data_IF_894799681101
#
_entry.id   IF_894799681101
#
_cell.length_a   1.000
_cell.length_b   1.000
_cell.length_c   1.000
_cell.angle_alpha   90.00
_cell.angle_beta   90.00
_cell.angle_gamma   90.00
#
_symmetry.space_group_name_H-M   'P 1'
#
loop_
_entity.id
_entity.type
_entity.pdbx_description
1 polymer ?
#
# COMPACT_ATOMS: atom_id res chain seq x y z
N UNK A 1 20.01 -35.17 5.06
CA UNK A 1 21.04 -34.11 4.45
C UNK A 1 20.49 -33.45 3.59
N UNK A 2 19.67 -32.33 3.56
CA UNK A 2 18.80 -32.53 2.33
C UNK A 2 19.68 -30.63 1.51
N UNK A 3 20.34 -31.08 0.87
CA UNK A 3 21.18 -29.92 -0.01
C UNK A 3 20.13 -28.94 -0.46
N UNK A 4 20.11 -27.86 0.46
CA UNK A 4 19.43 -26.32 0.02
C UNK A 4 19.54 -26.14 -1.44
N UNK A 5 18.93 -25.95 -2.79
CA UNK A 5 19.20 -25.35 -3.66
C UNK A 5 19.50 -24.06 -3.39
N UNK A 6 20.88 -23.77 -4.01
CA UNK A 6 21.23 -22.16 -4.02
C UNK A 6 20.10 -21.01 -4.26
N UNK A 7 19.67 -20.33 -3.65
CA UNK A 7 18.40 -19.28 -3.61
C UNK A 7 18.25 -18.65 -4.69
N UNK A 8 18.16 -18.91 -5.82
CA UNK A 8 18.44 -18.65 -7.02
C UNK A 8 17.54 -17.24 -7.16
N UNK A 9 17.99 -16.16 -7.43
CA UNK A 9 17.39 -14.79 -7.58
C UNK A 9 16.53 -14.54 -8.89
N UNK A 10 15.59 -14.28 -9.20
CA UNK A 10 14.90 -13.57 -10.59
C UNK A 10 16.71 -13.76 -11.70
N UNK A 11 16.31 -14.24 -12.49
CA UNK A 11 17.66 -14.34 -13.56
C UNK A 11 18.21 -13.39 -14.02
N UNK A 12 17.17 -12.56 -14.66
CA UNK A 12 17.43 -11.05 -14.78
C UNK A 12 18.49 -10.25 -13.86
N UNK A 13 18.00 -9.98 -12.72
CA UNK A 13 18.61 -9.23 -11.94
C UNK A 13 20.21 -10.07 -11.34
N UNK A 14 19.95 -11.39 -11.20
CA UNK A 14 21.27 -11.94 -11.00
C UNK A 14 22.50 -11.79 -12.05
N UNK A 15 22.25 -12.03 -13.52
CA UNK A 15 23.01 -11.62 -14.22
C UNK A 15 23.77 -9.97 -14.72
N UNK A 16 22.54 -8.98 -14.36
CA UNK A 16 22.82 -7.59 -14.55
C UNK A 16 23.72 -7.59 -13.60
N UNK A 17 23.64 -7.93 -12.18
CA UNK A 17 24.84 -7.27 -11.01
C UNK A 17 25.83 -8.07 -11.11
N UNK A 18 25.44 -9.83 -11.84
CA UNK A 18 27.56 -9.95 -12.22
C UNK A 18 28.26 -9.58 -12.89
N UNK A 19 27.42 -8.99 -14.34
CA UNK A 19 28.19 -8.56 -15.33
C UNK A 19 28.33 -7.04 -14.63
N UNK A 20 27.97 -6.17 -14.09
CA UNK A 20 27.98 -5.08 -12.79
C UNK A 20 29.09 -4.96 -12.44
N UNK A 21 29.62 -6.27 -11.41
CA UNK A 21 30.76 -6.51 -10.50
C UNK A 21 31.72 -6.77 -11.24
N UNK A 22 31.79 -7.48 -12.19
CA UNK A 22 32.68 -7.38 -13.42
C UNK A 22 33.27 -6.38 -13.64
N UNK A 23 32.24 -5.57 -14.57
CA UNK A 23 32.87 -4.52 -15.48
C UNK A 23 33.24 -3.00 -14.33
N UNK A 24 33.19 -3.11 -13.19
CA UNK A 24 33.39 -2.20 -12.46
C UNK A 24 34.88 -2.22 -11.92
N UNK A 25 35.41 -3.25 -12.04
CA UNK A 25 37.09 -3.30 -11.81
C UNK A 25 37.89 -3.00 -12.88
N UNK A 26 37.11 -2.67 -14.62
CA UNK A 26 37.94 -2.94 -15.49
C UNK A 26 37.30 -1.98 -16.59
N UNK A 27 36.22 -0.86 -16.16
CA UNK A 27 36.50 0.45 -16.58
C UNK A 27 36.32 1.56 -15.58
N UNK A 28 36.92 2.93 -16.56
CA UNK A 28 36.70 4.08 -15.90
C UNK A 28 35.51 4.56 -15.45
N UNK A 29 35.70 5.04 -13.70
CA UNK A 29 34.42 5.12 -13.22
C UNK A 29 33.41 6.45 -14.12
N UNK A 30 33.99 7.12 -15.37
CA UNK A 30 32.22 7.85 -15.93
C UNK A 30 31.40 6.72 -16.89
N UNK A 31 32.71 5.77 -17.58
CA UNK A 31 32.18 5.17 -17.99
C UNK A 31 31.22 3.75 -17.67
N UNK A 32 31.77 3.22 -16.38
CA UNK A 32 31.43 2.40 -15.66
C UNK A 32 29.92 3.16 -15.24
N UNK A 33 29.81 4.26 -14.85
CA UNK A 33 28.39 4.45 -14.25
C UNK A 33 27.64 4.82 -15.34
N UNK A 34 27.74 5.40 -16.50
CA UNK A 34 26.63 4.96 -17.74
C UNK A 34 26.20 3.93 -18.07
N UNK A 35 26.93 2.97 -18.28
CA UNK A 35 26.38 1.58 -18.50
C UNK A 35 25.54 1.14 -17.64
N UNK A 36 26.02 1.35 -15.64
CA UNK A 36 25.38 0.57 -14.49
C UNK A 36 23.90 1.35 -14.61
N UNK A 37 23.63 3.05 -15.18
CA UNK A 37 22.50 3.31 -15.09
C UNK A 37 21.70 2.75 -15.98
N UNK A 38 21.99 2.65 -17.68
CA UNK A 38 21.05 1.41 -18.54
C UNK A 38 20.61 0.29 -18.08
N UNK A 39 21.93 -0.15 -17.64
CA UNK A 39 21.68 -1.83 -16.75
C UNK A 39 20.57 -2.21 -15.98
N UNK A 40 21.07 -1.08 -14.66
CA UNK A 40 19.91 -1.22 -13.81
C UNK A 40 18.57 -0.48 -14.02
N UNK A 41 18.09 0.36 -15.35
CA UNK A 41 17.17 0.39 -15.89
C UNK A 41 16.16 -0.54 -17.07
N UNK A 42 16.75 -1.05 -17.52
CA UNK A 42 16.70 -2.23 -18.08
C UNK A 42 16.31 -3.48 -17.28
N UNK A 43 16.68 -3.95 -15.77
CA UNK A 43 17.08 -5.17 -15.15
C UNK A 43 15.31 -4.16 -14.73
N UNK A 44 15.13 -3.46 -13.94
CA UNK A 44 14.07 -2.70 -13.16
C UNK A 44 12.92 -2.65 -14.28
N UNK A 45 13.08 -2.48 -15.55
CA UNK A 45 11.64 -2.63 -16.46
C UNK A 45 11.39 -4.10 -16.37
N UNK A 46 12.21 -4.89 -16.40
CA UNK A 46 11.94 -6.51 -16.30
C UNK A 46 11.59 -7.01 -15.34
N UNK A 47 11.84 -6.69 -13.91
CA UNK A 47 11.18 -7.06 -12.57
C UNK A 47 9.76 -6.55 -13.18
N UNK A 48 9.10 -5.64 -13.55
CA UNK A 48 8.43 -4.60 -13.38
C UNK A 48 7.33 -5.96 -14.31
N UNK A 49 7.90 -6.45 -15.57
CA UNK A 49 7.10 -7.07 -16.31
C UNK A 49 7.21 -8.62 -15.85
N UNK A 50 8.09 -8.79 -14.86
CA UNK A 50 7.96 -9.91 -13.98
C UNK A 50 6.76 -10.29 -13.03
N UNK A 51 6.85 -8.76 -12.24
CA UNK A 51 5.47 -8.54 -11.56
C UNK A 51 3.92 -8.66 -12.23
N UNK A 52 3.81 -7.92 -12.67
CA UNK A 52 2.70 -8.21 -14.44
C UNK A 52 2.19 -9.25 -13.91
N UNK A 53 3.13 -10.41 -14.72
CA UNK A 53 2.51 -11.73 -15.08
C UNK A 53 2.72 -12.15 -13.75
N UNK A 54 3.32 -12.36 -12.89
CA UNK A 54 3.29 -12.93 -11.70
C UNK A 54 1.69 -12.65 -10.92
N UNK A 55 1.06 -11.17 -10.98
CA UNK A 55 -0.02 -10.66 -10.97
C UNK A 55 -1.08 -11.27 -11.42
N UNK A 56 -1.09 -11.99 -12.69
CA UNK A 56 -1.89 -12.43 -13.35
C UNK A 56 -2.53 -13.94 -13.24
N UNK A 57 -1.04 -14.47 -13.17
CA UNK A 57 -1.06 -16.27 -12.47
C UNK A 57 -1.39 -16.47 -11.05
N UNK A 58 -1.03 -15.95 -10.39
CA UNK A 58 -1.03 -16.34 -8.97
C UNK A 58 -1.95 -15.10 -8.45
N UNK A 59 -1.76 -14.20 -8.14
CA UNK A 59 -2.48 -13.16 -7.47
C UNK A 59 -1.59 -11.12 -7.17
N UNK A 60 -2.88 -10.43 -7.62
CA UNK A 60 -2.00 -9.07 -7.17
C UNK A 60 -0.64 -8.34 -5.83
N UNK A 61 -1.33 -9.29 -5.02
CA UNK A 61 -0.13 -9.56 -3.79
C UNK A 61 0.88 -10.19 -4.08
N UNK A 62 1.14 -11.18 -4.91
CA UNK A 62 2.03 -11.76 -4.65
C UNK A 62 3.12 -11.15 -5.85
N UNK A 63 2.58 -10.16 -6.93
CA UNK A 63 3.26 -9.34 -7.94
C UNK A 63 3.59 -8.14 -7.18
N UNK A 64 3.04 -7.59 -6.54
CA UNK A 64 3.77 -6.68 -5.55
C UNK A 64 4.52 -6.94 -4.75
N UNK A 65 4.94 -8.26 -3.90
CA UNK A 65 5.40 -8.66 -3.15
C UNK A 65 6.90 -8.92 -3.56
N UNK A 66 6.69 -9.61 -4.82
CA UNK A 66 7.90 -10.03 -5.82
C UNK A 66 8.72 -8.36 -6.42
N UNK A 67 8.13 -7.35 -6.79
CA UNK A 67 8.44 -6.38 -6.85
C UNK A 67 9.36 -5.81 -5.84
N UNK A 68 8.35 -5.56 -4.86
CA UNK A 68 9.09 -5.04 -3.50
C UNK A 68 10.16 -5.67 -3.27
N UNK A 69 10.76 -7.23 -3.29
CA UNK A 69 11.59 -7.78 -3.16
C UNK A 69 12.75 -7.55 -3.91
N UNK A 70 12.71 -7.74 -5.26
CA UNK A 70 13.51 -7.74 -6.20
C UNK A 70 14.21 -5.94 -5.88
N UNK A 71 13.22 -5.18 -6.00
CA UNK A 71 13.82 -3.86 -6.15
C UNK A 71 14.70 -3.47 -4.94
N UNK A 72 14.27 -4.09 -3.72
CA UNK A 72 14.94 -3.74 -2.09
C UNK A 72 16.72 -4.63 -2.25
N UNK A 73 16.57 -5.89 -3.16
CA UNK A 73 17.73 -6.25 -3.65
C UNK A 73 18.36 -5.58 -4.74
N UNK A 74 17.81 -5.32 -5.77
CA UNK A 74 18.42 -4.57 -6.19
C UNK A 74 19.17 -3.31 -5.95
N UNK A 75 18.75 -2.23 -5.55
CA UNK A 75 18.58 -1.01 -4.75
C UNK A 75 20.44 -1.58 -3.40
N UNK A 76 19.83 -2.88 -2.45
CA UNK A 76 21.34 -3.07 -1.88
C UNK A 76 22.23 -3.66 -2.72
N UNK A 77 22.29 -4.32 -3.78
CA UNK A 77 23.67 -4.33 -4.47
C UNK A 77 24.09 -3.05 -5.20
N UNK A 78 23.02 -2.06 -6.36
CA UNK A 78 23.90 -0.95 -6.52
C UNK A 78 24.29 0.33 -5.53
N UNK A 79 24.00 0.26 -4.25
CA UNK A 79 24.71 0.71 -3.12
C UNK A 79 25.91 0.38 -3.34
N UNK A 80 26.27 -0.75 -3.42
CA UNK A 80 28.00 -1.32 -3.01
C UNK A 80 28.63 -1.10 -4.27
N UNK A 81 28.71 -0.21 -5.25
CA UNK A 81 29.10 0.36 -6.25
C UNK A 81 30.12 1.62 -6.18
N UNK A 82 29.51 2.32 -5.06
CA UNK A 82 30.12 3.90 -4.65
C UNK A 82 31.22 4.59 -5.53
N UNK A 83 30.30 4.99 -6.41
CA UNK A 83 30.31 6.21 -7.50
C UNK A 83 29.72 7.11 -7.26
N UNK A 84 29.99 8.09 -6.25
CA UNK A 84 29.23 9.38 -5.98
C UNK A 84 27.48 8.88 -6.12
N UNK A 85 27.13 7.75 -5.71
CA UNK A 85 25.81 7.16 -5.22
C UNK A 85 25.20 7.40 -3.95
N UNK A 86 26.17 8.69 -3.50
CA UNK A 86 25.51 9.13 -1.90
C UNK A 86 23.71 8.61 -1.68
N UNK A 87 23.51 7.23 -1.10
CA UNK A 87 22.31 6.94 -0.66
C UNK A 87 22.22 7.39 0.87
N UNK A 88 21.46 8.64 0.73
CA UNK A 88 21.08 9.41 1.77
C UNK A 88 19.96 8.29 2.55
N UNK A 89 20.32 7.36 3.41
CA UNK A 89 19.33 6.39 4.12
C UNK A 89 18.18 7.25 4.58
N UNK A 90 17.28 7.63 3.40
CA UNK A 90 16.05 7.85 4.10
C UNK A 90 15.41 6.59 3.49
N UNK A 91 14.78 6.37 5.25
CA UNK A 91 13.76 5.50 5.85
C UNK A 91 12.74 5.94 5.05
N UNK A 92 11.84 5.12 4.86
CA UNK A 92 10.67 5.00 3.91
C UNK A 92 9.33 5.44 4.70
N UNK A 93 9.11 6.84 4.26
CA UNK A 93 7.73 7.56 4.80
C UNK A 93 7.14 7.06 4.20
N UNK A 94 5.73 6.50 4.88
CA UNK A 94 4.78 6.61 4.52
C UNK A 94 3.46 7.46 4.67
N UNK A 95 4.40 8.61 5.65
CA UNK A 95 2.91 9.24 6.49
C UNK A 95 2.25 9.90 5.71
N UNK A 96 2.39 9.65 4.20
CA UNK A 96 1.19 10.82 3.23
C UNK A 96 0.08 9.43 3.12
N UNK A 97 0.66 7.99 3.17
CA UNK A 97 -0.24 7.28 3.21
C UNK A 97 -2.16 6.94 3.99
N UNK A 98 -0.88 7.39 5.14
CA UNK A 98 -2.13 7.58 6.42
C UNK A 98 -2.94 8.89 6.23
N UNK A 99 -2.07 9.88 5.84
CA UNK A 99 -2.67 11.56 5.57
C UNK A 99 -4.16 11.16 4.19
N UNK A 100 -3.89 10.22 3.14
CA UNK A 100 -4.50 9.76 2.17
C UNK A 100 -5.98 9.06 2.52
N UNK A 101 -5.60 8.25 3.55
CA UNK A 101 -6.64 7.27 4.68
C UNK A 101 -7.44 8.56 5.34
N UNK A 102 -7.07 9.12 6.24
CA UNK A 102 -7.67 10.38 6.96
C UNK A 102 -8.59 10.84 5.90
N UNK A 103 -8.00 11.78 4.93
CA UNK A 103 -8.83 12.94 3.85
C UNK A 103 -9.83 11.29 3.28
N UNK A 104 -9.89 10.57 2.98
CA UNK A 104 -11.19 9.51 2.67
C UNK A 104 -12.12 9.47 3.59
N UNK A 105 -11.58 8.63 4.90
CA UNK A 105 -12.35 9.27 6.46
C UNK A 105 -13.23 10.10 6.32
N UNK A 106 -12.44 11.50 6.23
CA UNK A 106 -13.21 12.98 5.89
C UNK A 106 -14.04 12.90 4.97
N UNK A 107 -14.44 12.63 4.08
CA UNK A 107 -15.21 12.50 2.94
C UNK A 107 -14.67 13.37 1.99
N UNK A 108 -13.51 13.88 1.73
CA UNK A 108 -12.76 14.87 1.49
C UNK A 108 -12.02 14.16 0.07
N UNK A 109 -11.69 13.00 0.40
CA UNK A 109 -11.58 12.14 -1.10
C UNK A 109 -12.37 10.90 -1.22
N UNK A 110 -12.36 10.34 -2.51
CA UNK A 110 -12.96 9.31 -3.10
C UNK A 110 -12.55 8.04 -2.72
N UNK A 111 -13.09 6.95 -2.58
CA UNK A 111 -12.89 5.79 -2.49
C UNK A 111 -12.48 4.83 -3.76
N UNK A 112 -12.77 5.76 -4.62
CA UNK A 112 -12.46 5.58 -6.32
C UNK A 112 -11.37 5.92 -6.75
N UNK A 113 -11.09 7.30 -6.03
CA UNK A 113 -9.18 7.58 -6.36
C UNK A 113 -8.24 6.74 -5.82
N UNK A 114 -8.43 5.93 -4.89
CA UNK A 114 -7.94 4.65 -4.12
C UNK A 114 -7.43 3.75 -5.08
N UNK A 115 -8.45 3.72 -6.06
CA UNK A 115 -7.97 2.54 -7.14
C UNK A 115 -7.30 2.85 -8.63
N UNK A 116 -7.11 4.19 -8.99
CA UNK A 116 -7.22 4.48 -9.96
C UNK A 116 -5.02 4.85 -9.43
N UNK A 117 -4.72 4.54 -8.43
CA UNK A 117 -3.19 4.40 -8.65
C UNK A 117 -2.67 3.17 -9.24
N UNK A 118 -2.98 2.34 -10.12
CA UNK A 118 -2.94 1.92 -11.54
C UNK A 118 -2.43 2.79 -12.90
N UNK A 119 -2.30 3.84 -12.84
CA UNK A 119 -2.44 4.80 -14.07
C UNK A 119 -0.46 4.89 -13.61
N UNK A 120 -0.01 3.80 -14.26
CA UNK A 120 1.31 3.85 -15.25
C UNK A 120 1.33 4.29 -16.34
N UNK A 121 0.13 5.19 -16.58
CA UNK A 121 0.41 5.67 -18.01
C UNK A 121 0.36 7.07 -18.40
N UNK A 122 1.62 7.47 -17.16
CA UNK A 122 2.32 8.85 -18.24
C UNK A 122 3.73 8.36 -18.28
N UNK A 123 4.38 7.86 -19.18
CA UNK A 123 4.34 9.10 -20.04
C UNK A 123 5.31 8.19 -21.42
N UNK A 124 5.05 7.93 -22.09
CA UNK A 124 5.78 7.42 -23.76
C UNK A 124 5.87 9.22 -24.12
N UNK A 125 6.31 9.89 -24.03
CA UNK A 125 7.28 11.36 -24.58
C UNK A 125 8.48 11.52 -25.03
N UNK A 126 9.39 10.85 -25.90
CA UNK A 126 10.77 11.11 -25.58
C UNK A 126 11.06 12.90 -26.00
N UNK A 127 11.68 12.54 -24.68
CA UNK A 127 12.55 14.13 -24.58
C UNK A 127 14.44 13.55 -24.04
N UNK A 128 14.44 14.05 -25.10
CA UNK A 128 16.33 13.89 -24.91
C UNK A 128 16.49 15.00 -24.37
N UNK A 129 16.64 15.15 -23.05
CA UNK A 129 17.74 15.84 -21.91
C UNK A 129 18.27 15.35 -21.60
N UNK A 130 19.53 15.40 -21.36
CA UNK A 130 21.02 14.66 -20.44
C UNK A 130 20.64 14.12 -19.44
N UNK A 131 20.47 13.03 -19.39
CA UNK A 131 19.85 11.88 -18.58
C UNK A 131 21.10 11.56 -17.60
N UNK A 132 21.86 12.63 -16.94
CA UNK A 132 23.01 12.07 -15.96
C UNK A 132 22.18 11.85 -14.28
N UNK A 133 20.98 12.23 -14.24
CA UNK A 133 20.07 12.03 -13.04
C UNK A 133 19.04 11.15 -13.07
N UNK A 134 18.82 9.95 -12.81
CA UNK A 134 19.59 8.85 -12.02
C UNK A 134 18.41 7.60 -11.56
N UNK A 135 19.18 6.59 -12.28
CA UNK A 135 18.25 5.31 -12.40
C UNK A 135 18.12 4.68 -11.42
N UNK A 136 18.87 5.33 -10.21
CA UNK A 136 18.60 4.95 -8.42
C UNK A 136 17.46 5.69 -8.30
N UNK A 137 17.35 7.05 -8.58
CA UNK A 137 16.04 7.80 -7.86
C UNK A 137 15.00 6.95 -8.70
N UNK A 138 14.45 6.56 -9.60
CA UNK A 138 13.79 6.23 -10.48
C UNK A 138 13.26 4.61 -9.90
N UNK A 139 14.40 4.12 -9.67
CA UNK A 139 13.90 3.03 -8.59
C UNK A 139 13.48 2.84 -7.38
N UNK A 140 14.33 3.93 -6.48
CA UNK A 140 13.76 4.55 -5.28
C UNK A 140 12.04 4.68 -5.16
N UNK A 141 11.75 5.87 -6.52
CA UNK A 141 10.31 6.14 -6.71
C UNK A 141 9.42 5.16 -6.71
N UNK A 142 9.86 4.19 -7.79
CA UNK A 142 9.36 2.96 -8.09
C UNK A 142 9.39 1.95 -6.97
N UNK A 143 10.10 1.53 -6.24
CA UNK A 143 10.29 1.03 -4.95
C UNK A 143 8.93 1.70 -4.30
N UNK A 144 8.76 2.93 -3.80
CA UNK A 144 8.43 3.48 -2.53
C UNK A 144 7.14 3.49 -3.27
N UNK A 145 6.54 4.06 -4.43
CA UNK A 145 5.35 3.98 -4.95
C UNK A 145 4.52 2.44 -4.67
N UNK A 146 5.41 1.02 -5.36
CA UNK A 146 5.34 -0.39 -4.80
C UNK A 146 4.90 -0.33 -3.26
N UNK A 147 5.63 -0.08 -2.81
CA UNK A 147 5.30 -0.26 -1.12
C UNK A 147 4.04 0.37 -0.60
N UNK A 148 3.65 1.73 -1.42
CA UNK A 148 2.91 2.23 -0.59
C UNK A 148 0.95 1.82 -1.08
N UNK A 149 1.50 1.37 -2.75
CA UNK A 149 0.33 0.62 -3.29
C UNK A 149 0.05 -0.99 -2.38
N UNK A 150 1.08 -1.45 -2.02
CA UNK A 150 0.84 -2.61 -1.39
C UNK A 150 0.44 -2.07 0.02
N UNK A 151 0.53 -1.52 0.99
CA UNK A 151 0.02 -0.93 2.22
C UNK A 151 -1.60 -0.64 1.70
N UNK A 152 -1.72 0.31 0.78
CA UNK A 152 -2.84 0.49 0.49
C UNK A 152 -4.21 -0.63 0.17
N UNK A 153 -3.79 -1.50 -0.28
CA UNK A 153 -4.25 -2.61 -0.42
C UNK A 153 -4.62 -3.53 0.14
N UNK A 154 -3.60 -3.74 1.30
CA UNK A 154 -4.08 -4.62 2.66
C UNK A 154 -5.10 -3.94 3.30
N UNK A 155 -4.40 -2.74 3.50
CA UNK A 155 -5.65 -1.67 4.04
C UNK A 155 -7.24 -1.93 3.47
N UNK A 156 -7.66 -1.17 2.46
CA UNK A 156 -8.33 -1.63 1.94
C UNK A 156 -8.90 -3.21 2.13
N UNK A 157 -8.44 -4.12 2.07
CA UNK A 157 -8.73 -5.48 2.02
C UNK A 157 -9.60 -5.71 3.09
N UNK A 158 -9.67 -4.82 4.63
CA UNK A 158 -9.27 -5.40 5.70
C UNK A 158 -10.63 -4.45 6.16
N UNK A 159 -10.50 -3.20 5.97
CA UNK A 159 -11.32 -1.97 6.20
C UNK A 159 -12.04 -1.16 5.15
N UNK A 160 -12.22 -1.85 4.20
CA UNK A 160 -13.19 -1.32 3.17
C UNK A 160 -15.04 -1.14 3.43
N UNK A 161 -15.28 -2.20 4.18
CA UNK A 161 -16.76 -2.10 4.72
C UNK A 161 -17.09 -0.63 5.26
N UNK A 162 -16.06 -0.43 6.27
CA UNK A 162 -16.04 0.84 7.35
C UNK A 162 -15.55 1.76 6.21
N UNK A 163 -14.72 1.95 5.28
CA UNK A 163 -14.51 3.35 4.37
C UNK A 163 -15.88 3.26 3.88
N UNK A 164 -16.30 2.30 2.89
CA UNK A 164 -17.94 2.42 2.48
C UNK A 164 -19.29 3.09 3.06
N UNK A 165 -19.04 2.55 4.02
CA UNK A 165 -19.99 3.45 5.13
C UNK A 165 -19.49 4.72 5.56
N UNK A 166 -18.61 4.92 5.92
CA UNK A 166 -18.12 6.28 6.61
C UNK A 166 -18.25 7.71 5.18
N UNK A 167 -18.22 6.79 4.36
CA UNK A 167 -18.34 7.59 2.86
C UNK A 167 -19.77 7.50 2.54
N UNK A 168 -20.62 7.06 2.68
CA UNK A 168 -22.07 7.20 2.62
C UNK A 168 -22.75 7.93 3.96
N UNK A 169 -22.07 7.67 5.22
CA UNK A 169 -22.23 8.82 6.16
C UNK A 169 -22.27 10.13 5.63
N UNK A 170 -20.96 10.47 5.38
CA UNK A 170 -20.52 11.58 5.18
C UNK A 170 -21.27 12.78 3.57
N UNK A 171 -21.74 11.61 2.62
CA UNK A 171 -22.86 12.23 1.70
C UNK A 171 -24.05 12.29 1.95
N UNK A 172 -24.52 11.51 2.90
CA UNK A 172 -25.90 12.14 3.50
C UNK A 172 -25.68 13.19 4.45
N UNK A 173 -24.88 13.78 5.69
CA UNK A 173 -24.44 14.79 6.55
C UNK A 173 -24.15 15.94 5.60
N UNK A 174 -23.71 15.81 3.87
CA UNK A 174 -23.16 17.01 3.43
C UNK A 174 -24.83 17.07 2.57
N UNK A 175 -25.29 16.57 2.23
CA UNK A 175 -26.81 16.28 1.28
C UNK A 175 -27.82 17.41 2.44
N UNK A 176 -27.90 16.88 3.50
CA UNK A 176 -28.75 17.41 4.70
C UNK A 176 -28.02 19.21 4.69
N UNK A 177 -27.05 19.34 5.07
CA UNK A 177 -25.92 20.91 5.67
C UNK A 177 -26.06 21.23 4.03
N UNK A 178 -26.51 21.18 3.32
CA UNK A 178 -26.48 21.99 1.70
C UNK A 178 -27.84 22.03 1.18
N UNK A 179 -29.10 22.22 2.09
CA UNK A 179 -30.19 22.32 1.69
C UNK A 179 -30.59 23.19 1.83
N UNK A 180 -30.37 24.50 0.94
CA UNK A 180 -30.84 25.93 0.52
C UNK A 180 -31.94 25.67 -0.29
N UNK A 181 -33.35 25.77 0.55
CA UNK A 181 -34.19 26.47 0.33
C UNK A 181 -35.34 26.25 -1.17
N UNK A 182 -34.36 25.49 -2.48
CA UNK A 182 -35.71 25.03 -3.48
C UNK A 182 -36.09 23.91 -4.28
N UNK A 183 -35.41 22.98 -3.53
CA UNK A 183 -35.98 21.67 -4.30
C UNK A 183 -36.84 20.74 -3.46
N UNK A 184 -37.64 20.03 -3.29
CA UNK A 184 -38.16 18.87 -2.58
C UNK A 184 -37.29 17.66 -2.56
N UNK A 185 -36.65 17.87 -1.03
CA UNK A 185 -35.73 16.79 -0.98
C UNK A 185 -36.96 15.66 -0.95
N UNK A 186 -36.23 14.38 -1.55
CA UNK A 186 -36.82 13.17 -1.27
C UNK A 186 -37.52 12.35 0.25
N UNK A 187 -38.66 12.65 0.83
CA UNK A 187 -38.38 11.89 2.12
C UNK A 187 -38.02 10.99 2.96
N UNK A 188 -37.08 10.24 2.33
CA UNK A 188 -35.86 9.50 2.55
C UNK A 188 -34.73 9.92 3.11
N UNK A 189 -34.38 10.85 2.88
CA UNK A 189 -33.11 11.89 3.84
C UNK A 189 -33.37 12.44 4.72
N UNK A 190 -34.30 13.07 5.27
CA UNK A 190 -34.56 13.67 6.59
C UNK A 190 -34.73 12.79 7.81
N UNK A 191 -34.71 11.58 7.43
CA UNK A 191 -34.67 10.50 8.56
C UNK A 191 -33.22 10.09 9.50
N UNK A 192 -33.12 10.51 11.05
CA UNK A 192 -31.84 9.99 11.60
C UNK A 192 -30.79 9.00 10.91
N UNK A 193 -29.75 9.30 10.82
CA UNK A 193 -28.54 8.47 10.06
C UNK A 193 -29.44 6.36 10.67
N UNK A 194 -29.55 5.98 11.84
CA UNK A 194 -30.21 5.26 13.02
C UNK A 194 -30.91 4.72 11.29
N UNK A 195 -31.77 5.47 10.93
CA UNK A 195 -33.17 5.24 9.92
C UNK A 195 -33.11 5.22 8.01
N UNK A 196 -31.36 5.41 8.01
CA UNK A 196 -30.95 4.81 6.36
C UNK A 196 -31.15 3.43 6.85
N UNK A 197 -31.08 2.35 5.48
CA UNK A 197 -31.46 1.69 4.89
C UNK A 197 -29.73 1.11 5.39
N UNK A 198 -28.82 1.56 5.05
CA UNK A 198 -27.58 1.20 4.78
C UNK A 198 -26.77 1.67 6.34
N UNK A 199 -27.50 1.83 7.52
CA UNK A 199 -27.02 2.50 9.09
C UNK A 199 -28.38 2.07 9.80
N UNK A 200 -28.75 0.92 9.42
CA UNK A 200 -29.45 0.32 10.70
C UNK A 200 -28.48 -0.22 11.77
N UNK A 201 -28.86 -0.67 12.80
CA UNK A 201 -28.35 -1.12 13.72
C UNK A 201 -27.74 -2.35 13.88
N UNK A 202 -28.21 -3.16 13.22
CA UNK A 202 -28.18 -4.73 12.26
C UNK A 202 -27.15 -4.64 11.44
N UNK A 203 -26.94 -3.42 10.26
CA UNK A 203 -26.05 -3.69 9.37
C UNK A 203 -24.70 -2.75 10.00
N UNK A 204 -24.67 -2.07 10.49
CA UNK A 204 -23.37 -1.66 11.59
C UNK A 204 -22.37 -2.83 11.85
N UNK A 205 -23.46 -3.65 12.51
CA UNK A 205 -23.17 -4.71 13.57
C UNK A 205 -22.40 -5.85 12.33
N UNK A 206 -22.75 -6.29 11.36
CA UNK A 206 -22.33 -6.88 10.31
C UNK A 206 -21.26 -6.24 9.40
N UNK A 207 -21.26 -5.20 9.55
CA UNK A 207 -19.89 -4.31 9.07
C UNK A 207 -18.58 -4.78 10.13
N UNK A 208 -19.27 -4.35 11.21
CA UNK A 208 -18.00 -4.26 12.03
C UNK A 208 -17.83 -6.56 12.18
N UNK A 209 -18.59 -7.18 12.07
CA UNK A 209 -17.57 -8.55 11.88
C UNK A 209 -17.36 -8.56 10.86
N UNK A 210 -17.92 -8.42 9.55
CA UNK A 210 -17.21 -8.33 8.30
C UNK A 210 -15.42 -8.36 8.69
N UNK A 211 -15.30 -6.70 8.89
CA UNK A 211 -13.69 -6.12 9.52
C UNK A 211 -13.42 -7.19 10.27
N UNK A 212 -13.54 -7.61 11.58
CA UNK A 212 -13.08 -8.17 12.67
C UNK A 212 -12.52 -9.73 11.73
N UNK A 213 -13.94 -10.54 11.26
CA UNK A 213 -13.33 -11.50 10.43
C UNK A 213 -12.23 -11.27 9.59
N UNK A 214 -12.11 -10.61 8.68
CA UNK A 214 -11.22 -9.86 7.67
C UNK A 214 -9.57 -9.41 8.68
N UNK A 215 -9.75 -9.22 9.79
CA UNK A 215 -8.18 -9.07 10.91
C UNK A 215 -7.87 -10.54 10.72
N UNK A 216 -9.37 -11.60 11.62
CA UNK A 216 -8.44 -12.87 11.81
C UNK A 216 -7.69 -13.73 10.62
N UNK A 217 -8.58 -13.56 9.42
CA UNK A 217 -8.59 -14.39 8.68
C UNK A 217 -7.29 -13.74 7.07
N UNK A 218 -7.68 -12.76 6.67
CA UNK A 218 -7.32 -12.21 5.92
C UNK A 218 -5.96 -11.72 6.10
N UNK A 219 -5.39 -10.85 7.29
CA UNK A 219 -4.26 -10.47 7.70
C UNK A 219 -3.10 -11.29 7.93
N UNK A 220 -3.58 -12.52 8.52
CA UNK A 220 -2.64 -13.81 9.42
C UNK A 220 -1.96 -13.94 7.77
N UNK A 221 -3.00 -14.07 6.68
CA UNK A 221 -2.56 -14.67 5.06
C UNK A 221 -1.65 -13.80 4.58
N UNK A 222 -2.12 -12.35 4.60
CA UNK A 222 -1.04 -11.59 4.21
C UNK A 222 0.47 -11.64 4.63
N UNK A 223 0.53 -11.62 6.16
CA UNK A 223 1.45 -11.56 7.04
C UNK A 223 2.67 -13.30 6.97
N UNK A 224 2.11 -14.14 6.40
CA UNK A 224 2.76 -15.18 5.92
C UNK A 224 2.95 -15.18 4.34
N UNK A 225 2.19 -14.58 3.31
CA UNK A 225 3.15 -14.54 2.49
C UNK A 225 3.72 -13.26 2.23
N UNK A 226 3.62 -12.02 3.27
CA UNK A 226 5.04 -11.04 3.52
C UNK A 226 6.28 -11.49 4.09
N UNK A 227 6.28 -12.95 5.06
CA UNK A 227 7.60 -14.14 5.59
C UNK A 227 8.26 -14.59 4.46
N UNK A 228 7.33 -14.64 3.55
CA UNK A 228 7.65 -15.65 2.10
C UNK A 228 8.65 -14.94 1.69
N UNK A 229 7.63 -13.89 1.09
CA UNK A 229 8.86 -12.99 -0.11
C UNK A 229 9.93 -12.06 0.94
N UNK A 230 9.72 -11.64 1.60
CA UNK A 230 10.54 -10.32 2.59
C UNK A 230 10.65 -11.27 3.66
N UNK A 231 12.26 -11.76 3.70
CA UNK A 231 12.91 -12.57 5.12
C UNK A 231 13.71 -11.54 6.00
N UNK A 232 13.80 -9.98 5.57
CA UNK A 232 14.05 -9.36 6.72
C UNK A 232 12.83 -8.99 8.05
N UNK A 233 12.78 -9.03 8.67
CA UNK A 233 11.79 -8.34 9.85
C UNK A 233 11.63 -7.46 10.25
N UNK A 234 12.76 -6.22 9.68
CA UNK A 234 12.36 -4.97 9.95
C UNK A 234 12.19 -4.38 8.55
N UNK A 235 12.15 -4.88 7.45
CA UNK A 235 11.43 -4.81 6.29
C UNK A 235 9.56 -5.00 6.54
N UNK A 236 9.30 -6.14 7.43
CA UNK A 236 8.20 -6.62 7.48
C UNK A 236 7.48 -5.52 7.98
N UNK A 237 8.06 -5.06 9.51
CA UNK A 237 7.54 -3.85 10.45
C UNK A 237 7.41 -2.51 9.73
N UNK A 238 8.30 -1.81 9.03
CA UNK A 238 8.32 -1.15 8.08
C UNK A 238 7.06 -1.04 6.98
N UNK A 239 6.75 -2.03 6.13
CA UNK A 239 5.54 -1.93 5.76
C UNK A 239 4.00 -2.29 6.47
N UNK A 240 4.50 -2.92 7.25
CA UNK A 240 2.97 -3.52 7.79
C UNK A 240 2.47 -2.33 9.18
N UNK A 241 3.33 -1.50 10.11
CA UNK A 241 3.59 -0.72 11.06
C UNK A 241 2.50 0.84 10.59
N UNK A 242 2.30 0.65 8.51
CA UNK A 242 1.63 2.05 8.12
C UNK A 242 0.03 0.96 8.20
N UNK A 243 0.18 0.23 7.96
CA UNK A 243 -1.30 -1.35 7.71
C UNK A 243 -1.90 -0.73 9.04
N UNK A 244 -1.08 -1.29 10.17
CA UNK A 244 -1.62 -1.41 11.63
C UNK A 244 -2.15 0.00 12.04
N UNK A 245 -1.67 1.07 11.86
CA UNK A 245 -2.31 2.46 11.57
C UNK A 245 -3.19 2.72 11.61
N UNK A 246 -3.40 2.70 9.89
CA UNK A 246 -4.65 2.68 8.75
C UNK A 246 -5.68 1.82 9.64
N UNK A 247 -5.56 0.22 10.03
CA UNK A 247 -6.50 0.14 10.81
C UNK A 247 -7.42 0.57 11.73
N UNK A 248 -6.55 0.70 12.81
CA UNK A 248 -6.86 1.80 14.19
C UNK A 248 -7.13 2.70 13.82
N UNK A 249 -6.96 3.75 12.92
CA UNK A 249 -7.53 5.30 12.32
C UNK A 249 -9.02 5.02 12.51
N UNK A 250 -8.95 4.05 10.96
CA UNK A 250 -10.55 3.73 10.88
C UNK A 250 -11.47 3.36 11.82
N UNK A 251 -11.34 1.94 12.62
CA UNK A 251 -11.62 2.20 13.44
C UNK A 251 -12.26 3.10 14.59
N UNK A 252 -11.36 3.97 15.03
CA UNK A 252 -11.25 4.86 15.73
C UNK A 252 -12.63 5.86 15.17
N UNK A 253 -13.04 6.47 13.95
CA UNK A 253 -13.73 7.18 13.00
C UNK A 253 -14.94 6.32 13.38
N UNK A 254 -14.94 4.94 12.86
CA UNK A 254 -16.55 4.77 12.89
C UNK A 254 -16.79 4.22 14.53
N UNK A 255 -15.51 4.43 15.27
CA UNK A 255 -16.38 4.08 16.53
C UNK A 255 -17.20 5.29 17.69
N UNK A 256 -15.96 6.45 17.00
CA UNK A 256 -16.91 7.79 17.30
C UNK A 256 -17.96 8.23 16.62
N UNK A 257 -18.28 7.74 15.29
CA UNK A 257 -19.65 8.12 14.79
C UNK A 257 -20.59 7.10 15.52
N UNK A 258 -20.36 6.23 15.85
CA UNK A 258 -21.38 4.82 16.21
C UNK A 258 -21.51 6.15 17.64
N UNK A 259 -20.73 6.31 18.59
CA UNK A 259 -20.86 7.00 19.66
C UNK A 259 -21.79 8.08 19.75
N UNK A 260 -21.59 9.01 18.67
CA UNK A 260 -22.58 10.27 18.57
C UNK A 260 -23.84 9.48 17.75
N UNK A 261 -24.25 9.08 17.19
CA UNK A 261 -25.60 8.44 16.16
C UNK A 261 -25.81 7.36 16.73
N UNK A 262 -25.58 6.31 17.68
CA UNK A 262 -26.09 5.73 18.68
C UNK A 262 -26.55 5.19 19.76
N UNK A 263 -26.31 6.43 20.70
CA UNK A 263 -25.48 6.23 21.90
C UNK A 263 -26.71 5.45 22.89
N UNK A 264 -27.88 4.36 22.31
CA UNK A 264 -29.09 3.85 23.08
C UNK A 264 -28.74 2.10 22.56
N UNK A 265 -27.07 2.17 21.75
CA UNK A 265 -27.73 0.45 21.66
C UNK A 265 -26.46 0.34 21.33
N UNK A 266 -26.12 -1.05 21.75
CA UNK A 266 -24.85 -1.90 21.81
C UNK A 266 -24.54 -2.70 20.65
N UNK A 267 -24.06 -1.27 20.17
CA UNK A 267 -23.48 -1.99 18.90
C UNK A 267 -21.49 -2.14 19.54
N UNK A 268 -21.60 -3.89 20.09
CA UNK A 268 -19.93 -3.98 20.75
C UNK A 268 -18.52 -4.25 19.29
N UNK A 269 -18.46 -2.97 19.44
CA UNK A 269 -17.05 -2.86 18.27
C UNK A 269 -16.07 -3.28 19.73
N UNK A 270 -14.75 -3.96 18.71
CA UNK A 270 -13.78 -4.27 19.39
C UNK A 270 -13.14 -3.09 19.94
N UNK A 271 -12.78 -2.91 21.33
CA UNK A 271 -12.05 -1.48 22.00
C UNK A 271 -11.01 -1.65 21.52
N UNK A 272 -10.25 -0.69 20.85
CA UNK A 272 -8.78 -0.22 20.40
C UNK A 272 -7.41 -0.73 21.46
N UNK A 273 -7.62 -0.78 22.18
CA UNK A 273 -6.50 -1.34 22.89
C UNK A 273 -6.28 -2.85 22.74
N UNK A 274 -7.63 -3.51 22.29
CA UNK A 274 -7.51 -4.94 22.13
C UNK A 274 -7.19 -5.61 20.83
N UNK A 275 -7.78 -4.49 20.25
CA UNK A 275 -6.90 -4.38 18.42
C UNK A 275 -5.61 -3.87 18.81
N UNK A 276 -5.34 -2.80 19.31
CA UNK A 276 -3.74 -3.11 18.81
C UNK A 276 -2.92 -4.21 19.43
N UNK A 277 -3.10 -4.88 20.37
CA UNK A 277 -2.72 -5.87 20.92
C UNK A 277 -2.90 -7.41 19.77
N UNK A 278 -4.16 -7.03 19.50
CA UNK A 278 -3.99 -8.07 18.30
C UNK A 278 -3.34 -8.04 16.80
N UNK A 279 -3.27 -6.59 16.56
CA UNK A 279 -2.48 -6.37 15.82
C UNK A 279 -0.80 -6.11 15.57
N UNK A 280 -0.16 -6.53 16.86
CA UNK A 280 1.09 -6.46 17.36
C UNK A 280 1.25 -8.14 17.50
N UNK A 281 0.54 -9.02 17.61
CA UNK A 281 1.09 -10.55 18.13
C UNK A 281 0.74 -10.43 16.24
N UNK A 282 0.98 -10.15 15.37
CA UNK A 282 0.93 -10.83 13.52
C UNK A 282 1.99 -10.51 13.61
N UNK A 283 3.16 -9.64 14.05
CA UNK A 283 4.11 -9.48 13.52
C UNK A 283 5.49 -9.99 13.64
#
# INVERSE_FOLDING_TARGET
>A
MSQGAPKAWYPPLDKTLSYLSKLYRCLEPVVFTGLAQEAVEVCSTSIQKASKLIAKRSSPMDGQLFLIKHFLILREQIANFDVEFSATHKELDFSHVLEHLRRILRGQASLFDWTKSTSLARTLSPRVLESQIDAKKDLEKNLKATCEEFIMSVTKLVVDPMLSFVTKVTAVKVALSSGNQNQKLEPAMEKPLRDQAFATPDKVAELVQKVNTAIQQQLPMVMEKMKLYLQNPTTRMILFNPIKVNIVEAHLQVQNLIKAEYSSEAINMTPIHILQTQLDNLL
#
